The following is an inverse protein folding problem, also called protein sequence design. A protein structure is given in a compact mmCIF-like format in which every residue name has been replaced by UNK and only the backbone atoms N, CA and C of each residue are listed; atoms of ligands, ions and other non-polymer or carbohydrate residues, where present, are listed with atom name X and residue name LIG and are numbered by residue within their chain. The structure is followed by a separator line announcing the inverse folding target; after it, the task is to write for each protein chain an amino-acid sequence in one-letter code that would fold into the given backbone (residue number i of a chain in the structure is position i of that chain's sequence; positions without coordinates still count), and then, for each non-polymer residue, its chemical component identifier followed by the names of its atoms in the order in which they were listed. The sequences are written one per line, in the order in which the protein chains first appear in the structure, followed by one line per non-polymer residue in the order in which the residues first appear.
data_IF_172155976358
#
_entry.id   IF_172155976358
#
_cell.length_a   1.000
_cell.length_b   1.000
_cell.length_c   1.000
_cell.angle_alpha   90.00
_cell.angle_beta   90.00
_cell.angle_gamma   90.00
#
_symmetry.space_group_name_H-M   'P 1'
#
loop_
_entity.id
_entity.type
_entity.pdbx_description
1 polymer ?
#
# COMPACT_ATOMS: atom_id res chain seq x y z
N UNK A 1 3.48 -9.09 -13.46
CA UNK A 1 1.90 -8.76 -13.09
C UNK A 1 1.43 -7.71 -12.02
N UNK A 2 1.72 -7.95 -11.36
CA UNK A 2 1.44 -7.04 -10.26
C UNK A 2 2.11 -5.48 -10.64
N UNK A 3 2.63 -5.15 -11.35
CA UNK A 3 3.08 -3.71 -12.06
C UNK A 3 1.81 -3.75 -12.39
N UNK A 4 1.15 -4.28 -13.71
CA UNK A 4 0.27 -3.94 -14.85
C UNK A 4 -1.18 -3.77 -13.86
N UNK A 5 -1.44 -4.72 -12.24
CA UNK A 5 -2.16 -4.13 -11.78
C UNK A 5 -2.23 -2.97 -10.96
N UNK A 6 -1.08 -2.44 -10.42
CA UNK A 6 -0.93 -1.36 -10.31
C UNK A 6 -0.83 0.20 -10.80
N UNK A 7 -1.18 -0.27 -11.90
CA UNK A 7 -1.04 1.30 -13.34
C UNK A 7 -2.18 1.13 -13.34
N UNK A 8 -3.50 -0.27 -13.13
CA UNK A 8 -4.63 -0.24 -13.53
C UNK A 8 -5.45 0.50 -12.02
N UNK A 9 -4.95 0.46 -11.11
CA UNK A 9 -5.16 1.18 -9.76
C UNK A 9 -5.16 2.43 -10.30
N UNK A 10 -4.31 2.86 -10.62
CA UNK A 10 -3.88 4.57 -10.26
C UNK A 10 -4.58 4.93 -11.57
N UNK A 11 -4.72 4.12 -12.97
CA UNK A 11 -5.59 5.01 -13.68
C UNK A 11 -7.00 5.24 -12.72
N UNK A 12 -7.99 3.99 -12.75
CA UNK A 12 -9.14 3.71 -12.21
C UNK A 12 -9.32 4.70 -10.96
N UNK A 13 -8.37 5.14 -10.15
CA UNK A 13 -8.34 6.19 -8.68
C UNK A 13 -8.49 7.57 -9.73
N UNK A 14 -7.72 7.83 -10.56
CA UNK A 14 -7.52 9.00 -11.28
C UNK A 14 -8.76 9.01 -11.73
N UNK A 15 -9.30 8.22 -12.85
CA UNK A 15 -10.96 8.52 -13.32
C UNK A 15 -11.88 8.87 -12.45
N UNK A 16 -11.91 8.22 -11.10
CA UNK A 16 -12.51 9.00 -10.03
C UNK A 16 -12.19 9.85 -9.38
N UNK A 17 -11.75 11.03 -9.60
CA UNK A 17 -10.53 12.30 -9.23
C UNK A 17 -10.30 11.78 -7.51
N UNK A 18 -9.85 10.70 -7.49
CA UNK A 18 -9.32 10.26 -5.71
C UNK A 18 -7.79 11.28 -6.36
N UNK A 19 -7.48 11.95 -5.14
CA UNK A 19 -5.98 12.21 -5.14
C UNK A 19 -4.73 11.84 -4.77
N UNK A 20 -5.27 10.07 -4.35
CA UNK A 20 -3.85 9.41 -3.77
C UNK A 20 -4.38 8.01 -4.13
N UNK A 21 -3.62 7.27 -4.55
CA UNK A 21 -4.00 5.47 -4.39
C UNK A 21 -2.79 5.16 -2.90
N UNK A 22 -3.73 4.23 -2.07
CA UNK A 22 -2.73 3.74 -0.64
C UNK A 22 -3.20 2.07 -0.87
N UNK A 23 -2.30 1.59 0.10
CA UNK A 23 -1.69 0.51 -0.16
C UNK A 23 -1.20 0.20 1.23
N UNK A 24 -1.78 -1.22 1.95
CA UNK A 24 -1.18 -1.66 3.08
C UNK A 24 -0.41 -2.93 2.88
N UNK A 25 0.34 -2.90 3.33
CA UNK A 25 1.75 -3.99 3.27
C UNK A 25 2.03 -4.51 4.92
N UNK A 26 1.68 -6.03 5.03
CA UNK A 26 2.60 -6.25 5.85
C UNK A 26 3.68 -5.80 5.86
N UNK A 27 4.48 -5.18 7.82
CA UNK A 27 5.67 -4.58 8.02
C UNK A 27 7.02 -5.72 7.92
N UNK A 28 6.84 -6.84 7.89
CA UNK A 28 7.99 -7.88 7.76
C UNK A 28 7.60 -8.01 6.35
N UNK A 29 7.29 -7.78 5.47
CA UNK A 29 7.67 -8.41 4.24
C UNK A 29 8.23 -7.03 3.19
N UNK A 30 9.31 -7.62 4.06
CA UNK A 30 10.58 -6.70 2.95
C UNK A 30 11.10 -6.32 1.17
N UNK A 31 10.44 -7.38 0.69
CA UNK A 31 10.73 -7.39 -0.84
C UNK A 31 9.05 -7.11 -1.00
N UNK A 32 7.61 -6.93 -0.92
CA UNK A 32 6.80 -6.11 -1.41
C UNK A 32 6.84 -4.55 -1.32
N UNK A 33 7.47 -3.97 0.47
CA UNK A 33 7.89 -2.97 0.91
C UNK A 33 8.57 -2.43 -0.47
N UNK A 34 9.41 -2.64 -0.48
CA UNK A 34 10.81 -2.15 -1.69
C UNK A 34 10.09 -2.27 -3.15
N UNK A 35 9.31 -3.31 -3.54
CA UNK A 35 8.47 -3.30 -4.62
C UNK A 35 7.57 -2.16 -4.82
N UNK A 36 6.87 -1.55 -4.00
CA UNK A 36 6.06 -0.32 -3.75
C UNK A 36 6.94 1.43 -3.89
N UNK A 37 7.89 0.99 -3.03
CA UNK A 37 8.86 2.11 -3.38
C UNK A 37 9.36 2.09 -4.54
N UNK A 38 9.62 1.27 -5.31
CA UNK A 38 10.62 0.91 -6.55
C UNK A 38 9.06 1.54 -7.42
N UNK A 39 7.51 1.41 -6.61
CA UNK A 39 6.57 1.42 -8.07
C UNK A 39 6.13 3.45 -7.72
N UNK A 40 6.94 4.04 -7.16
CA UNK A 40 6.90 5.42 -6.64
C UNK A 40 5.90 5.51 -5.46
N UNK A 41 5.34 4.52 -5.00
CA UNK A 41 4.54 4.82 -3.43
C UNK A 41 6.12 5.51 -2.44
N UNK A 42 5.40 6.35 -1.37
CA UNK A 42 5.64 6.51 -0.35
C UNK A 42 5.54 5.82 1.14
N UNK A 43 5.83 5.91 1.80
CA UNK A 43 5.64 5.20 3.54
C UNK A 43 4.79 6.40 4.12
N UNK A 44 4.12 6.70 4.46
CA UNK A 44 3.00 7.51 5.22
C UNK A 44 2.83 6.69 6.68
N UNK A 45 2.20 5.83 6.94
CA UNK A 45 2.23 5.84 8.57
C UNK A 45 2.88 4.09 8.33
N UNK A 46 2.24 3.71 10.10
CA UNK A 46 2.01 2.25 10.31
C UNK A 46 0.46 2.22 11.23
N UNK A 47 0.28 0.97 10.88
CA UNK A 47 -1.29 0.38 11.48
C UNK A 47 -0.85 -0.65 11.77
N UNK A 48 -0.84 -0.78 13.80
CA UNK A 48 -0.64 -1.84 14.66
C UNK A 48 -2.19 -2.49 15.05
N UNK A 49 -2.47 -3.60 14.90
CA UNK A 49 -3.85 -4.05 15.01
C UNK A 49 -3.82 -4.82 16.76
N UNK A 50 -2.77 -4.60 17.18
CA UNK A 50 -3.02 -5.65 18.69
C UNK A 50 -2.62 -6.72 18.53
N UNK A 51 -1.98 -7.06 20.07
CA UNK A 51 -1.74 -8.25 20.48
C UNK A 51 -2.87 -9.93 20.65
N UNK A 52 -4.08 -9.27 20.48
CA UNK A 52 -5.40 -10.23 20.42
C UNK A 52 -5.19 -11.31 19.76
N UNK A 53 -4.15 -12.57 20.08
CA UNK A 53 -3.60 -13.23 19.18
C UNK A 53 -4.87 -14.22 18.34
N UNK A 54 -6.49 -13.79 18.87
CA UNK A 54 -7.45 -14.41 18.24
C UNK A 54 -7.33 -13.74 17.08
N UNK A 55 -7.48 -12.51 16.98
CA UNK A 55 -7.43 -11.48 15.38
C UNK A 55 -6.72 -12.17 14.10
N UNK A 56 -5.20 -12.89 14.36
CA UNK A 56 -4.13 -13.56 13.61
C UNK A 56 -3.46 -12.11 12.87
N UNK A 57 -3.95 -10.81 13.09
CA UNK A 57 -3.55 -9.65 12.02
C UNK A 57 -2.11 -9.33 11.93
N UNK A 58 -1.45 -8.79 11.25
CA UNK A 58 -0.24 -8.41 10.92
C UNK A 58 -0.02 -6.86 10.88
N UNK A 59 1.13 -6.41 11.36
CA UNK A 59 0.80 -5.08 11.91
C UNK A 59 1.82 -4.57 10.43
N UNK A 60 0.99 -3.57 9.52
CA UNK A 60 1.35 -3.27 7.82
C UNK A 60 1.82 -1.59 8.45
N UNK A 61 2.51 -1.71 7.53
CA UNK A 61 3.26 -0.20 6.47
C UNK A 61 2.18 0.16 6.32
N UNK A 62 1.48 1.51 5.80
CA UNK A 62 0.84 2.66 4.75
C UNK A 62 1.82 2.88 3.57
N UNK A 63 1.13 2.88 2.51
CA UNK A 63 1.66 3.47 1.45
C UNK A 63 0.74 4.74 0.52
N UNK A 64 1.75 5.61 0.11
CA UNK A 64 0.76 6.41 -0.43
C UNK A 64 1.23 6.58 -1.91
N UNK A 65 0.67 7.27 -2.93
CA UNK A 65 1.13 7.72 -4.07
C UNK A 65 0.22 8.92 -4.23
N UNK A 66 0.66 10.04 -5.06
CA UNK A 66 -0.24 11.29 -5.69
C UNK A 66 -0.66 10.65 -6.97
N UNK A 67 -1.96 10.92 -7.40
CA UNK A 67 -2.60 10.72 -8.49
C UNK A 67 -2.64 12.23 -9.87
N UNK A 68 -1.81 13.40 -8.89
CA UNK A 68 -1.95 14.46 -9.25
C UNK A 68 -0.21 14.77 -10.47
#
# INVERSE_FOLDING_TARGET
MGERLLVWAHRRSADENAQYLRLDCVETNVRLRRYYLDAGFTEVGRRDFGDDADTGWFSVVLFERSLT
#
